data_IF_181513965310
#
_entry.id   IF_181513965310
#
_cell.length_a   1.000
_cell.length_b   1.000
_cell.length_c   1.000
_cell.angle_alpha   90.00
_cell.angle_beta   90.00
_cell.angle_gamma   90.00
#
_symmetry.space_group_name_H-M   'P 1'
#
loop_
_entity.id
_entity.type
_entity.pdbx_description
1 polymer ?
#
# COMPACT_ATOMS: atom_id res chain seq x y z
N UNK A 1 -9.69 6.56 -17.89
CA UNK A 1 -10.71 5.20 -16.99
C UNK A 1 -11.68 5.47 -17.15
N UNK A 2 -12.73 6.11 -18.74
CA UNK A 2 -13.45 5.29 -19.02
C UNK A 2 -14.04 4.18 -19.83
N UNK A 3 -12.84 4.04 -20.77
CA UNK A 3 -12.48 3.05 -21.30
C UNK A 3 -12.74 1.60 -21.06
N UNK A 4 -11.83 1.32 -19.36
CA UNK A 4 -11.76 -0.08 -18.75
C UNK A 4 -13.30 -0.53 -18.12
N UNK A 5 -14.11 0.44 -18.21
CA UNK A 5 -15.41 0.15 -17.35
C UNK A 5 -16.88 0.02 -18.60
N UNK A 6 -16.03 0.45 -19.49
CA UNK A 6 -16.92 0.18 -20.53
C UNK A 6 -16.94 -0.99 -21.18
N UNK A 7 -15.43 -1.42 -21.67
CA UNK A 7 -15.23 -2.61 -21.94
C UNK A 7 -15.86 -4.32 -20.72
N UNK A 8 -15.42 -3.75 -19.79
CA UNK A 8 -16.29 -4.50 -18.77
C UNK A 8 -17.57 -5.11 -18.72
N UNK A 9 -18.45 -3.83 -19.25
CA UNK A 9 -20.01 -4.06 -19.01
C UNK A 9 -20.36 -4.55 -20.45
N UNK A 10 -19.29 -4.32 -21.51
CA UNK A 10 -19.41 -4.68 -22.93
C UNK A 10 -19.77 -6.55 -22.97
N UNK A 11 -18.54 -6.96 -22.20
CA UNK A 11 -17.88 -8.20 -22.12
C UNK A 11 -18.80 -8.77 -21.41
N UNK A 12 -19.85 -8.48 -20.01
CA UNK A 12 -20.76 -8.45 -19.56
C UNK A 12 -22.21 -9.20 -20.27
N UNK A 13 -22.26 -7.79 -21.33
CA UNK A 13 -23.53 -8.28 -21.69
C UNK A 13 -23.22 -9.21 -23.04
N UNK A 14 -22.29 -9.60 -23.55
CA UNK A 14 -22.19 -10.48 -24.82
C UNK A 14 -22.13 -11.76 -23.21
N UNK A 15 -21.49 -11.84 -22.66
CA UNK A 15 -21.64 -13.11 -21.70
C UNK A 15 -22.97 -13.07 -21.50
N UNK A 16 -23.77 -12.60 -21.02
CA UNK A 16 -25.16 -12.90 -20.42
C UNK A 16 -25.57 -13.15 -21.66
N UNK A 17 -25.78 -12.81 -23.05
CA UNK A 17 -26.21 -13.16 -24.26
C UNK A 17 -26.15 -13.99 -24.48
N UNK A 18 -24.69 -15.06 -24.44
CA UNK A 18 -24.17 -16.17 -24.57
C UNK A 18 -25.19 -16.99 -23.94
N UNK A 19 -25.26 -17.07 -22.54
CA UNK A 19 -25.58 -17.80 -21.56
C UNK A 19 -27.33 -17.98 -21.93
N UNK A 20 -27.89 -16.64 -22.34
CA UNK A 20 -29.55 -17.00 -22.95
C UNK A 20 -29.61 -17.70 -23.94
N UNK A 21 -28.54 -17.52 -24.57
CA UNK A 21 -28.69 -18.54 -26.07
C UNK A 21 -28.90 -19.88 -25.70
N UNK A 22 -27.29 -20.54 -24.88
CA UNK A 22 -27.14 -21.64 -24.68
C UNK A 22 -28.36 -22.16 -23.93
N UNK A 23 -28.81 -21.33 -23.08
CA UNK A 23 -29.97 -22.01 -22.24
C UNK A 23 -31.35 -22.01 -22.79
N UNK A 24 -31.22 -21.29 -23.92
CA UNK A 24 -32.64 -21.30 -25.32
C UNK A 24 -32.66 -22.59 -25.95
N UNK A 25 -31.14 -22.67 -26.40
CA UNK A 25 -30.63 -24.01 -27.14
C UNK A 25 -30.93 -25.51 -26.06
N UNK A 26 -30.57 -25.18 -24.56
CA UNK A 26 -30.43 -26.46 -23.54
C UNK A 26 -31.77 -26.67 -23.71
N UNK A 27 -32.85 -25.64 -23.37
CA UNK A 27 -34.52 -26.24 -23.18
C UNK A 27 -34.93 -26.56 -24.39
N UNK A 28 -34.47 -25.89 -25.91
CA UNK A 28 -35.42 -26.56 -27.12
C UNK A 28 -34.33 -28.08 -27.12
N UNK A 29 -33.51 -28.69 -26.92
CA UNK A 29 -32.80 -29.62 -26.60
C UNK A 29 -33.27 -30.94 -25.84
N UNK A 30 -34.11 -30.15 -24.95
CA UNK A 30 -34.84 -31.15 -23.70
C UNK A 30 -33.73 -31.62 -22.61
N UNK A 31 -32.53 -30.91 -22.44
CA UNK A 31 -31.91 -31.02 -21.92
C UNK A 31 -32.16 -30.61 -20.04
N UNK A 32 -32.84 -29.78 -20.17
CA UNK A 32 -33.50 -29.24 -18.52
C UNK A 32 -34.66 -30.11 -18.41
N UNK A 33 -35.79 -31.24 -19.27
CA UNK A 33 -36.35 -31.81 -18.86
C UNK A 33 -35.83 -33.32 -18.43
N UNK A 34 -34.98 -33.81 -19.12
CA UNK A 34 -33.83 -34.73 -18.61
C UNK A 34 -33.22 -34.58 -17.36
N UNK A 35 -32.93 -33.58 -17.08
CA UNK A 35 -31.83 -32.58 -15.50
C UNK A 35 -33.00 -32.81 -14.67
N UNK A 36 -34.40 -31.95 -15.22
CA UNK A 36 -35.36 -32.22 -14.15
C UNK A 36 -35.77 -33.41 -13.17
N UNK A 37 -35.87 -34.78 -14.21
CA UNK A 37 -36.40 -36.16 -14.00
C UNK A 37 -35.25 -36.52 -13.13
N UNK A 38 -33.76 -36.42 -12.62
CA UNK A 38 -33.11 -36.77 -11.69
C UNK A 38 -32.75 -36.17 -10.14
N UNK A 39 -32.81 -37.12 -9.49
CA UNK A 39 -32.97 -36.74 -8.02
C UNK A 39 -31.55 -35.55 -8.09
N UNK A 40 -31.41 -34.69 -7.14
CA UNK A 40 -30.19 -33.83 -7.12
C UNK A 40 -29.22 -34.67 -7.09
N UNK A 41 -28.95 -35.40 -5.99
CA UNK A 41 -27.66 -36.05 -5.42
C UNK A 41 -26.93 -37.11 -7.03
N UNK A 42 -27.68 -37.97 -7.74
CA UNK A 42 -27.01 -38.59 -8.89
C UNK A 42 -26.81 -37.89 -10.28
N UNK A 43 -27.50 -36.39 -10.21
CA UNK A 43 -26.93 -35.30 -11.07
C UNK A 43 -25.98 -35.35 -11.04
N UNK A 44 -25.46 -34.60 -9.74
CA UNK A 44 -24.30 -34.42 -9.24
C UNK A 44 -23.35 -35.06 -9.07
N UNK A 45 -23.24 -36.58 -8.81
CA UNK A 45 -22.80 -37.33 -9.15
C UNK A 45 -22.29 -37.69 -10.78
N UNK A 46 -22.99 -37.57 -11.53
CA UNK A 46 -22.74 -37.92 -12.76
C UNK A 46 -21.95 -36.59 -13.35
N UNK A 47 -22.37 -35.32 -12.94
CA UNK A 47 -21.60 -34.04 -13.19
C UNK A 47 -20.03 -34.55 -12.71
N UNK A 48 -19.63 -34.53 -11.69
CA UNK A 48 -18.75 -35.01 -10.63
C UNK A 48 -17.62 -36.20 -11.46
N UNK A 49 -18.34 -37.16 -11.97
CA UNK A 49 -17.63 -38.28 -12.62
C UNK A 49 -17.29 -37.67 -14.62
N UNK A 50 -18.04 -36.98 -14.94
CA UNK A 50 -17.75 -36.17 -16.12
C UNK A 50 -15.99 -36.01 -16.04
N UNK A 51 -15.61 -36.68 -17.02
CA UNK A 51 -14.04 -36.41 -16.63
C UNK A 51 -13.21 -35.39 -17.12
N UNK A 52 -14.18 -34.42 -17.91
CA UNK A 52 -14.33 -33.06 -18.70
C UNK A 52 -14.47 -32.14 -17.36
N UNK A 53 -15.65 -32.10 -17.04
CA UNK A 53 -16.12 -31.34 -16.16
C UNK A 53 -14.84 -31.57 -14.62
N UNK A 54 -14.46 -32.97 -14.36
CA UNK A 54 -13.57 -33.19 -13.15
C UNK A 54 -12.52 -32.17 -13.39
N UNK A 55 -12.06 -32.44 -14.80
CA UNK A 55 -10.61 -32.20 -15.38
C UNK A 55 -10.32 -30.40 -15.21
N UNK A 56 -11.52 -30.08 -15.32
CA UNK A 56 -11.27 -28.20 -15.90
C UNK A 56 -11.41 -28.06 -14.11
N UNK A 57 -12.19 -28.66 -13.37
CA UNK A 57 -12.65 -28.12 -12.13
C UNK A 57 -11.42 -28.18 -11.33
N UNK A 58 -10.39 -29.79 -11.29
CA UNK A 58 -9.23 -29.73 -11.04
C UNK A 58 -8.56 -28.78 -10.81
N UNK A 59 -8.20 -28.57 -12.89
CA UNK A 59 -7.45 -27.71 -13.12
C UNK A 59 -7.37 -26.18 -12.49
N UNK A 60 -8.62 -25.67 -12.47
CA UNK A 60 -8.85 -24.57 -12.02
C UNK A 60 -8.88 -24.26 -10.27
N UNK A 61 -9.02 -25.83 -9.44
CA UNK A 61 -8.33 -25.67 -8.00
C UNK A 61 -7.18 -25.54 -7.77
N UNK A 62 -6.59 -26.27 -8.59
CA UNK A 62 -5.04 -26.35 -8.66
C UNK A 62 -4.03 -24.84 -8.96
N UNK A 63 -4.95 -23.71 -10.01
CA UNK A 63 -4.20 -22.75 -10.19
C UNK A 63 -4.20 -21.86 -9.13
N UNK A 64 -5.84 -21.67 -8.16
CA UNK A 64 -6.07 -20.62 -7.68
C UNK A 64 -4.84 -21.74 -6.59
N UNK A 65 -5.13 -22.83 -5.84
CA UNK A 65 -4.26 -23.25 -4.80
C UNK A 65 -3.02 -22.93 -4.66
N UNK A 66 -1.87 -23.09 -6.12
CA UNK A 66 -0.89 -22.69 -6.50
C UNK A 66 -0.56 -20.87 -6.61
N UNK A 67 -1.75 -20.28 -7.07
CA UNK A 67 -1.74 -18.84 -6.84
C UNK A 67 -1.45 -18.49 -5.31
N UNK A 68 -2.56 -19.13 -4.41
CA UNK A 68 -2.78 -18.53 -3.10
C UNK A 68 -1.01 -18.84 -2.10
N UNK A 69 -0.52 -19.98 -2.62
CA UNK A 69 0.23 -21.09 -2.14
C UNK A 69 1.81 -19.85 -2.45
N UNK A 70 1.74 -19.37 -3.55
CA UNK A 70 3.16 -18.12 -4.35
C UNK A 70 3.18 -16.87 -3.26
N UNK A 71 1.63 -16.46 -3.55
CA UNK A 71 1.68 -15.45 -2.60
C UNK A 71 2.12 -15.16 -1.00
N UNK A 72 1.41 -16.37 -1.00
CA UNK A 72 1.74 -16.70 0.68
C UNK A 72 3.42 -16.76 0.76
N UNK A 73 3.80 -17.33 0.34
CA UNK A 73 5.92 -17.47 0.02
C UNK A 73 6.17 -16.42 0.13
N UNK A 74 5.41 -15.63 -1.23
CA UNK A 74 6.53 -13.99 -1.27
C UNK A 74 5.86 -13.62 -0.20
N UNK A 75 4.73 -13.23 0.00
CA UNK A 75 4.67 -12.78 1.66
C UNK A 75 6.05 -12.85 3.05
N UNK A 76 6.07 -14.45 2.58
CA UNK A 76 7.27 -14.97 3.47
C UNK A 76 8.51 -14.44 3.21
N UNK A 77 8.82 -14.46 1.94
CA UNK A 77 10.31 -14.09 2.08
C UNK A 77 10.69 -12.47 2.41
N UNK A 78 9.52 -12.02 1.84
CA UNK A 78 9.64 -10.63 2.05
C UNK A 78 9.66 -10.07 3.49
N UNK A 79 9.01 -11.05 3.97
CA UNK A 79 9.19 -10.79 5.80
C UNK A 79 9.95 -11.11 6.33
N UNK A 80 11.46 -12.14 6.06
CA UNK A 80 12.25 -12.41 6.21
C UNK A 80 13.40 -11.99 5.81
N UNK A 81 13.49 -11.20 5.12
CA UNK A 81 14.21 -10.08 4.66
C UNK A 81 14.12 -8.72 5.57
N UNK A 82 15.48 -8.31 6.46
CA UNK A 82 15.90 -7.58 7.51
C UNK A 82 15.63 -5.92 7.28
N UNK A 83 16.50 -5.91 5.55
CA UNK A 83 16.43 -4.73 5.29
C UNK A 83 15.18 -4.08 4.73
N UNK A 84 13.97 -5.07 4.34
CA UNK A 84 13.01 -4.76 3.77
C UNK A 84 12.25 -4.19 5.21
N UNK A 85 12.22 -5.13 6.40
CA UNK A 85 11.20 -4.13 7.12
C UNK A 85 12.07 -2.96 8.24
N UNK A 86 13.27 -2.96 7.67
CA UNK A 86 14.03 -1.30 8.28
C UNK A 86 13.11 -0.54 7.53
N UNK A 87 13.28 -0.43 6.11
CA UNK A 87 12.28 0.26 5.21
C UNK A 87 10.94 0.73 5.60
N UNK A 88 10.07 -0.66 6.17
CA UNK A 88 8.84 -0.88 6.54
C UNK A 88 8.84 0.56 7.56
N UNK A 89 9.63 -0.33 8.87
CA UNK A 89 9.96 0.82 9.86
C UNK A 89 9.70 2.39 9.51
N UNK A 90 10.62 2.52 9.25
CA UNK A 90 10.78 4.00 8.60
C UNK A 90 9.59 4.44 8.04
N UNK A 91 9.33 3.86 7.10
CA UNK A 91 7.91 4.66 6.49
C UNK A 91 6.56 4.10 7.29
N UNK A 92 6.59 3.14 8.55
CA UNK A 92 5.86 3.48 9.00
C UNK A 92 5.58 4.55 10.18
N UNK A 93 6.57 5.43 10.47
CA UNK A 93 7.37 6.40 11.23
C UNK A 93 7.02 7.64 10.33
N UNK A 94 6.90 7.62 9.33
CA UNK A 94 6.97 8.57 8.40
C UNK A 94 5.06 8.71 8.44
N UNK A 95 4.48 7.32 7.84
CA UNK A 95 3.05 7.52 8.09
C UNK A 95 2.09 8.08 9.35
N UNK A 96 2.93 7.70 10.85
CA UNK A 96 2.10 8.35 12.04
C UNK A 96 2.58 9.83 12.27
N UNK A 97 3.59 10.19 11.34
CA UNK A 97 3.96 11.80 11.43
C UNK A 97 3.04 12.45 10.43
N UNK A 98 2.89 11.86 9.17
CA UNK A 98 1.45 12.62 8.39
C UNK A 98 0.48 12.30 9.08
N UNK A 99 0.24 11.46 10.04
CA UNK A 99 -1.16 11.23 10.40
C UNK A 99 -1.33 12.46 11.61
N UNK A 100 -0.18 12.85 12.23
CA UNK A 100 -0.36 14.12 13.50
C UNK A 100 -0.26 15.22 12.68
N UNK A 101 0.41 15.41 11.48
CA UNK A 101 0.28 17.25 11.38
C UNK A 101 -0.66 17.41 10.10
N UNK A 102 -0.87 16.31 9.26
CA UNK A 102 -1.89 16.40 8.23
C UNK A 102 -3.51 17.12 8.81
N UNK A 103 -3.94 16.70 9.92
CA UNK A 103 -4.94 17.06 10.37
C UNK A 103 -5.46 18.13 10.69
N UNK A 104 -3.83 19.28 10.97
CA UNK A 104 -3.72 20.08 11.30
C UNK A 104 -3.29 21.16 10.43
N UNK A 105 -3.42 20.77 9.01
CA UNK A 105 -2.78 21.67 7.90
C UNK A 105 -4.02 22.18 7.66
N UNK A 106 -3.68 23.87 7.47
CA UNK A 106 -5.08 24.62 7.50
C UNK A 106 -5.70 24.89 6.17
N UNK A 107 -7.08 24.53 6.23
CA UNK A 107 -8.01 24.82 4.96
C UNK A 107 -7.42 25.98 3.82
N UNK A 108 -8.25 25.65 2.74
CA UNK A 108 -7.37 26.54 1.64
C UNK A 108 -9.29 27.65 1.46
N UNK A 109 -8.91 28.75 1.91
CA UNK A 109 -10.06 29.24 1.61
C UNK A 109 -10.69 29.66 0.28
N UNK A 110 -11.72 29.41 -0.01
CA UNK A 110 -12.38 29.28 -1.53
C UNK A 110 -12.88 30.91 -1.47
N UNK A 111 -12.71 31.60 -2.50
CA UNK A 111 -13.34 32.71 -2.92
C UNK A 111 -14.35 32.84 -3.41
N UNK A 112 -14.98 33.96 -3.11
CA UNK A 112 -16.53 34.39 -2.93
C UNK A 112 -16.29 35.26 -4.25
N UNK A 113 -17.58 35.78 -5.13
CA UNK A 113 -17.57 36.33 -6.50
C UNK A 113 -17.14 37.62 -6.53
N UNK A 114 -16.98 38.15 -4.80
CA UNK A 114 -16.47 39.14 -5.20
C UNK A 114 -15.14 39.87 -4.22
N UNK A 115 -14.44 38.42 -3.91
CA UNK A 115 -13.26 38.22 -3.44
C UNK A 115 -11.55 38.93 -4.25
N UNK A 116 -10.90 39.63 -4.35
CA UNK A 116 -10.07 39.97 -4.66
C UNK A 116 -8.96 38.49 -4.98
N UNK A 117 -8.51 37.78 -6.07
CA UNK A 117 -7.73 37.12 -6.14
C UNK A 117 -6.55 36.75 -5.51
N UNK A 118 -6.28 37.87 -5.68
CA UNK A 118 -4.30 38.14 -4.90
C UNK A 118 -4.50 38.13 -4.04
N UNK A 119 -5.04 38.87 -2.82
CA UNK A 119 -5.44 39.02 -1.38
C UNK A 119 -5.58 37.66 -0.96
N UNK A 120 -6.80 36.47 -1.70
CA UNK A 120 -6.89 35.78 -1.43
C UNK A 120 -5.65 34.67 -1.42
N UNK A 121 -4.65 34.44 -2.53
CA UNK A 121 -3.39 33.90 -2.64
C UNK A 121 -2.53 34.18 -1.57
N UNK A 122 -2.43 35.52 -1.19
CA UNK A 122 -1.66 36.03 0.01
C UNK A 122 -1.91 35.27 0.99
N UNK A 123 -3.23 35.62 1.56
CA UNK A 123 -3.42 35.13 2.81
C UNK A 123 -3.63 33.25 3.06
N UNK A 124 -3.93 32.61 1.93
CA UNK A 124 -3.52 31.30 1.45
C UNK A 124 -2.43 30.83 2.09
N UNK A 125 -1.52 31.41 0.94
CA UNK A 125 0.00 31.40 1.17
C UNK A 125 0.51 31.29 2.86
N UNK A 126 0.26 32.34 2.98
CA UNK A 126 0.89 32.89 4.73
C UNK A 126 0.55 31.52 5.51
N UNK A 127 -0.81 31.62 5.63
CA UNK A 127 -1.30 30.14 6.24
C UNK A 127 -0.47 29.08 6.34
N UNK A 128 0.24 28.81 5.20
CA UNK A 128 0.80 27.64 5.11
C UNK A 128 2.14 27.93 5.34
N UNK A 129 2.63 28.94 4.78
CA UNK A 129 4.40 29.28 5.64
C UNK A 129 4.27 29.10 7.00
N UNK A 130 3.10 29.76 7.81
CA UNK A 130 3.37 29.56 8.94
C UNK A 130 3.37 28.21 9.80
N UNK A 131 1.94 27.84 9.15
CA UNK A 131 2.03 26.34 9.79
C UNK A 131 3.76 25.55 9.31
N UNK A 132 3.85 25.57 8.35
CA UNK A 132 5.45 25.02 7.66
C UNK A 132 6.19 25.24 8.55
N UNK A 133 6.42 26.58 9.39
CA UNK A 133 7.82 26.89 10.07
C UNK A 133 7.38 26.72 11.62
N UNK A 134 6.24 26.29 11.55
CA UNK A 134 5.66 25.47 13.47
C UNK A 134 5.97 23.94 13.58
N UNK A 135 5.90 23.36 12.50
CA UNK A 135 5.62 22.67 11.87
C UNK A 135 6.99 21.52 11.31
N UNK A 136 7.79 22.02 11.08
CA UNK A 136 9.02 21.86 10.02
C UNK A 136 9.80 20.61 10.11
N UNK A 137 10.48 20.64 11.64
CA UNK A 137 10.68 18.95 12.06
C UNK A 137 10.17 17.83 12.02
N UNK A 138 8.63 18.10 11.56
CA UNK A 138 7.72 17.04 11.59
C UNK A 138 7.42 16.73 9.84
N UNK A 139 7.35 17.70 9.12
CA UNK A 139 7.32 17.98 7.83
C UNK A 139 8.64 17.10 7.26
N UNK A 140 9.58 17.52 7.39
CA UNK A 140 11.27 17.42 7.29
C UNK A 140 11.30 15.85 7.62
N UNK A 141 10.90 15.18 8.87
CA UNK A 141 11.45 13.71 9.07
C UNK A 141 10.15 13.32 8.29
N UNK A 142 9.07 13.21 8.20
CA UNK A 142 7.69 12.79 7.25
C UNK A 142 8.31 12.40 5.98
N UNK A 143 8.59 13.22 5.46
CA UNK A 143 9.72 13.93 3.42
C UNK A 143 10.37 12.62 4.08
N UNK A 144 11.80 12.59 4.57
CA UNK A 144 12.46 11.92 4.36
C UNK A 144 11.75 10.13 4.81
N UNK A 145 11.35 10.12 5.48
CA UNK A 145 10.64 8.39 5.82
C UNK A 145 9.96 8.25 4.80
N UNK A 146 9.16 8.63 4.06
CA UNK A 146 8.08 8.64 3.17
C UNK A 146 8.92 8.45 1.74
N UNK A 147 10.48 9.43 1.36
CA UNK A 147 10.50 9.44 0.18
C UNK A 147 12.09 8.81 0.23
N UNK A 148 12.42 8.47 1.29
CA UNK A 148 14.19 7.82 0.71
C UNK A 148 14.13 6.81 -0.32
N UNK A 149 16.01 7.44 -0.41
CA UNK A 149 15.76 6.15 -1.85
C UNK A 149 15.74 5.16 -1.22
N UNK A 150 16.50 4.47 0.25
CA UNK A 150 16.35 3.35 0.25
C UNK A 150 14.87 2.42 0.22
N UNK A 151 13.70 3.26 -0.02
CA UNK A 151 12.37 2.72 0.05
C UNK A 151 12.22 2.22 -1.22
N UNK A 152 13.26 2.53 -2.47
CA UNK A 152 13.53 1.94 -3.93
C UNK A 152 13.79 0.29 -3.70
N UNK A 153 14.24 -0.25 -2.40
CA UNK A 153 15.27 -1.09 -2.52
C UNK A 153 13.60 -2.26 -1.80
N UNK A 154 12.66 -1.60 -1.10
CA UNK A 154 11.63 -2.33 -0.65
C UNK A 154 10.41 -2.35 -1.78
N UNK A 155 10.61 -1.35 -2.98
CA UNK A 155 9.72 -1.55 -3.93
C UNK A 155 9.98 -2.23 -5.27
N UNK A 156 11.27 -2.17 -5.29
CA UNK A 156 11.91 -3.62 -6.27
C UNK A 156 12.00 -5.00 -5.36
N UNK A 157 12.50 -5.35 -4.32
CA UNK A 157 11.85 -6.48 -3.80
C UNK A 157 10.38 -6.80 -3.76
N UNK A 158 9.77 -6.16 -3.28
CA UNK A 158 8.00 -6.11 -3.49
C UNK A 158 7.89 -6.73 -4.98
N UNK A 159 8.30 -5.85 -6.06
CA UNK A 159 8.14 -6.16 -7.36
C UNK A 159 8.72 -7.64 -7.67
N UNK A 160 9.93 -7.74 -7.40
CA UNK A 160 10.81 -9.19 -8.23
C UNK A 160 9.70 -10.34 -7.21
N UNK A 161 9.20 -10.50 -5.97
CA UNK A 161 8.59 -11.17 -5.51
C UNK A 161 7.07 -11.16 -5.65
N UNK A 162 6.55 -10.79 -6.62
CA UNK A 162 5.18 -10.62 -7.30
C UNK A 162 5.07 -10.22 -8.48
N UNK A 163 5.74 -9.73 -9.58
CA UNK A 163 5.49 -9.27 -10.84
C UNK A 163 5.18 -11.08 -11.36
N UNK A 164 6.34 -12.36 -11.01
CA UNK A 164 5.99 -13.60 -11.23
C UNK A 164 4.69 -13.96 -11.49
N UNK A 165 3.75 -13.49 -9.91
CA UNK A 165 3.01 -14.13 -9.70
C UNK A 165 1.26 -13.73 -10.33
N UNK A 166 1.47 -12.50 -11.40
CA UNK A 166 0.63 -11.64 -12.52
C UNK A 166 -0.42 -11.12 -10.51
N UNK A 167 0.31 -10.67 -9.95
CA UNK A 167 -0.62 -9.89 -8.79
C UNK A 167 -0.86 -8.51 -9.01
N UNK A 168 -2.29 -8.19 -9.94
CA UNK A 168 -2.85 -7.24 -10.64
C UNK A 168 -2.90 -6.18 -9.30
N UNK A 169 -3.37 -6.72 -8.79
CA UNK A 169 -4.01 -5.94 -7.27
C UNK A 169 -2.67 -5.44 -6.76
N UNK A 170 -1.40 -6.19 -6.27
CA UNK A 170 -0.44 -5.70 -5.93
C UNK A 170 -0.09 -4.76 -6.55
N UNK A 171 0.33 -4.71 -8.19
CA UNK A 171 0.85 -3.97 -8.97
C UNK A 171 -0.06 -2.85 -8.83
N UNK A 172 -1.34 -2.34 -9.03
CA UNK A 172 -2.12 -1.49 -8.81
C UNK A 172 -1.49 -0.82 -7.69
N UNK A 173 -1.77 -1.47 -6.04
CA UNK A 173 -1.42 -0.19 -5.25
C UNK A 173 0.00 0.07 -5.59
N UNK A 174 1.57 -0.75 -5.74
CA UNK A 174 2.48 -0.49 -6.04
C UNK A 174 2.82 0.84 -6.87
N UNK A 175 2.20 0.68 -8.11
CA UNK A 175 2.02 1.74 -8.91
C UNK A 175 1.92 3.01 -8.79
N UNK A 176 0.94 3.26 -7.53
CA UNK A 176 0.67 4.29 -6.75
C UNK A 176 1.37 5.03 -5.78
N UNK A 177 2.12 4.21 -5.07
CA UNK A 177 3.29 4.91 -4.68
C UNK A 177 4.68 5.22 -5.45
N UNK A 178 4.61 4.21 -6.59
CA UNK A 178 6.39 4.83 -7.63
C UNK A 178 5.47 5.60 -7.84
N UNK A 179 4.57 6.08 -8.91
CA UNK A 179 4.21 7.61 -9.49
C UNK A 179 4.02 8.46 -8.28
N UNK A 180 3.86 8.32 -7.10
CA UNK A 180 3.57 9.37 -6.22
C UNK A 180 4.92 10.34 -5.43
N UNK A 181 5.50 8.96 -5.43
CA UNK A 181 7.54 9.01 -4.75
C UNK A 181 8.13 10.41 -5.02
N UNK A 182 8.30 10.35 -6.84
CA UNK A 182 8.83 11.80 -7.03
C UNK A 182 8.62 13.00 -7.14
N UNK A 183 7.02 13.19 -6.65
CA UNK A 183 6.85 14.42 -6.00
C UNK A 183 7.58 14.75 -4.86
N UNK A 184 7.56 13.62 -3.80
CA UNK A 184 7.95 14.52 -2.68
C UNK A 184 8.97 14.48 -2.73
N UNK A 185 10.09 13.55 -2.95
CA UNK A 185 11.88 13.90 -3.53
C UNK A 185 12.02 15.22 -3.98
N UNK A 186 11.00 15.58 -5.00
CA UNK A 186 11.46 16.93 -5.92
C UNK A 186 11.25 18.11 -5.39
N UNK A 187 9.35 18.34 -4.72
CA UNK A 187 9.48 19.27 -3.78
C UNK A 187 9.79 19.70 -2.83
N UNK A 188 10.18 18.64 -2.37
CA UNK A 188 10.53 19.06 -0.60
C UNK A 188 12.12 19.72 -1.31
N UNK A 189 12.78 18.91 -1.10
CA UNK A 189 14.36 20.35 -1.91
C UNK A 189 13.80 21.50 -2.02
N UNK A 190 13.01 21.73 -3.66
CA UNK A 190 12.34 22.98 -3.58
C UNK A 190 11.95 24.07 -2.70
N UNK A 191 11.08 23.55 -1.76
CA UNK A 191 10.32 23.86 -0.38
C UNK A 191 11.82 24.50 0.44
N UNK A 192 12.49 23.80 0.83
CA UNK A 192 13.77 24.02 1.44
C UNK A 192 14.87 24.95 1.07
N UNK A 193 14.83 25.47 0.15
CA UNK A 193 15.25 26.12 -0.98
C UNK A 193 14.72 27.38 -1.16
N UNK A 194 12.82 27.32 -1.36
CA UNK A 194 12.32 28.41 -1.23
C UNK A 194 12.34 29.24 0.22
N UNK A 195 12.65 27.91 1.34
CA UNK A 195 12.16 29.24 2.47
C UNK A 195 13.65 29.60 3.14
N UNK A 196 14.49 29.06 2.55
CA UNK A 196 15.74 29.70 2.83
C UNK A 196 15.86 31.05 1.63
N UNK A 197 16.11 31.11 0.65
CA UNK A 197 15.56 32.38 0.35
C UNK A 197 14.65 33.64 0.86
N UNK A 198 13.22 33.24 1.19
CA UNK A 198 12.51 33.67 1.78
C UNK A 198 12.97 34.54 3.57
N UNK A 199 13.86 33.57 3.93
CA UNK A 199 15.09 34.31 5.00
C UNK A 199 15.68 35.35 5.01
N UNK A 200 16.38 35.02 3.93
CA UNK A 200 17.40 35.77 2.99
C UNK A 200 16.77 37.01 2.78
N UNK A 201 15.59 36.92 2.09
CA UNK A 201 15.05 38.25 1.55
C UNK A 201 13.37 37.71 1.37
N UNK A 202 12.70 37.97 2.85
CA UNK A 202 12.01 38.48 2.99
C UNK A 202 10.72 38.98 1.92
N UNK A 203 10.30 38.63 1.09
CA UNK A 203 9.33 38.98 -0.18
C UNK A 203 7.79 38.07 -0.05
N UNK A 204 7.25 39.16 -0.71
CA UNK A 204 6.00 38.59 -0.91
C UNK A 204 5.61 37.52 -1.65
N UNK A 205 6.13 38.00 -3.16
CA UNK A 205 5.82 36.91 -4.20
C UNK A 205 6.70 35.73 -3.80
N UNK A 206 8.24 35.65 -2.83
CA UNK A 206 8.61 34.36 -2.31
C UNK A 206 7.47 33.79 -1.21
N UNK A 207 6.93 34.44 -0.90
CA UNK A 207 6.02 33.62 0.22
C UNK A 207 4.92 33.21 -0.22
N UNK A 208 4.28 34.39 -1.34
CA UNK A 208 2.97 33.08 -2.78
C UNK A 208 3.63 31.95 -3.30
N UNK A 209 5.09 32.04 -3.86
CA UNK A 209 5.49 30.28 -4.47
C UNK A 209 5.85 29.62 -3.30
N UNK A 210 6.56 30.07 -1.69
CA UNK A 210 6.36 28.97 -1.14
C UNK A 210 5.21 27.88 -0.37
N UNK A 211 4.06 29.07 -0.28
CA UNK A 211 2.66 28.85 0.18
C UNK A 211 2.10 28.18 -0.92
N UNK A 212 2.56 28.18 -2.22
CA UNK A 212 1.65 27.18 -3.13
C UNK A 212 2.01 26.19 -3.16
N UNK A 213 3.81 25.91 -3.60
CA UNK A 213 4.57 24.82 -2.90
C UNK A 213 4.10 23.93 -2.12
N UNK A 214 4.03 24.32 -0.64
CA UNK A 214 3.59 23.83 0.44
C UNK A 214 1.76 23.53 0.55
N UNK A 215 1.38 23.93 -0.40
CA UNK A 215 -0.13 23.20 -0.34
C UNK A 215 -0.37 22.13 -1.65
N UNK A 216 0.56 22.14 -2.23
CA UNK A 216 0.78 21.23 -3.44
C UNK A 216 1.59 19.71 -2.72
N UNK A 217 2.54 20.09 -1.96
CA UNK A 217 3.09 19.17 -1.19
C UNK A 217 2.12 18.43 0.04
N UNK A 218 0.99 19.02 0.97
CA UNK A 218 0.90 18.26 1.82
C UNK A 218 -0.34 17.59 1.57
N UNK A 219 -0.89 17.91 -0.13
CA UNK A 219 -1.31 16.72 -0.24
C UNK A 219 -0.77 15.66 -0.77
N UNK A 220 0.29 15.86 -1.34
CA UNK A 220 1.21 14.72 -1.86
C UNK A 220 1.59 13.64 -0.78
N UNK A 221 1.95 14.96 0.15
CA UNK A 221 2.10 14.02 1.85
C UNK A 221 0.91 12.91 1.97
N UNK A 222 0.06 13.51 2.32
CA UNK A 222 -1.18 12.94 2.49
C UNK A 222 -1.80 11.67 1.92
N UNK A 223 -1.35 11.34 0.44
CA UNK A 223 -1.82 10.54 -0.29
C UNK A 223 -0.67 9.28 -0.26
N UNK A 224 0.58 9.85 0.06
CA UNK A 224 1.84 9.00 -0.21
C UNK A 224 1.58 8.38 1.38
N UNK A 225 1.42 8.61 2.46
CA UNK A 225 1.45 8.17 3.42
C UNK A 225 -0.03 6.87 3.27
N UNK A 226 -1.00 7.41 2.46
CA UNK A 226 -2.14 6.81 2.45
C UNK A 226 -2.03 5.05 1.49
N UNK A 227 -1.03 5.57 0.61
CA UNK A 227 -0.64 4.27 -0.43
C UNK A 227 -0.04 3.38 0.31
N UNK A 228 1.38 3.98 0.83
CA UNK A 228 2.27 3.30 1.84
C UNK A 228 1.31 2.18 2.33
N UNK A 229 0.17 3.03 3.30
CA UNK A 229 -0.36 2.17 4.17
C UNK A 229 -0.84 1.48 3.40
N UNK A 230 -1.87 1.58 2.55
CA UNK A 230 -2.84 0.85 1.54
C UNK A 230 -1.59 -0.55 1.46
N UNK A 231 -0.14 -0.36 1.21
CA UNK A 231 0.85 -1.34 0.57
C UNK A 231 0.79 -2.41 1.80
N UNK A 232 1.00 -1.84 2.71
CA UNK A 232 1.53 -2.48 3.70
C UNK A 232 0.44 -3.21 4.31
N UNK A 233 -0.90 -2.85 4.73
CA UNK A 233 -2.54 -3.49 5.04
C UNK A 233 -2.23 -4.96 3.54
N UNK A 234 -1.87 -4.52 2.41
CA UNK A 234 -2.16 -5.52 1.70
C UNK A 234 -1.23 -6.64 2.10
N UNK A 235 0.22 -6.32 2.30
CA UNK A 235 1.02 -7.09 3.05
C UNK A 235 0.87 -7.57 4.19
N UNK A 236 0.25 -7.55 5.05
CA UNK A 236 0.03 -8.40 6.27
C UNK A 236 0.92 -7.81 7.38
N UNK A 237 1.21 -6.19 6.96
CA UNK A 237 2.45 -6.20 8.16
C UNK A 237 1.51 -5.54 9.60
N UNK A 238 1.96 -5.66 10.58
CA UNK A 238 1.87 -5.21 11.58
C UNK A 238 3.15 -4.19 12.20
N UNK A 239 2.73 -2.62 12.57
CA UNK A 239 3.97 -1.83 12.74
C UNK A 239 4.07 -1.73 13.95
N UNK A 240 3.48 -2.46 15.25
CA UNK A 240 3.74 -2.77 16.10
C UNK A 240 4.78 -3.95 16.25
N UNK A 241 4.42 -4.98 15.68
CA UNK A 241 5.78 -6.04 15.58
C UNK A 241 6.64 -5.62 15.15
N UNK A 242 6.67 -4.88 13.65
CA UNK A 242 8.04 -4.59 13.33
C UNK A 242 8.61 -3.48 13.66
N UNK A 243 8.03 -1.94 14.58
CA UNK A 243 8.88 -1.72 15.39
C UNK A 243 9.80 -2.09 16.44
N UNK A 244 9.48 -3.20 16.99
CA UNK A 244 9.78 -4.23 18.02
C UNK A 244 10.71 -5.21 17.61
N UNK A 245 10.27 -5.70 16.36
CA UNK A 245 11.80 -6.58 15.84
C UNK A 245 12.84 -5.83 15.47
N UNK A 246 12.68 -4.78 14.50
CA UNK A 246 13.79 -4.20 14.18
C UNK A 246 14.49 -3.34 15.58
N UNK A 247 14.26 -3.12 16.66
CA UNK A 247 14.66 -2.32 18.05
C UNK A 247 15.47 -3.28 18.47
N UNK A 248 14.85 -4.78 18.42
CA UNK A 248 15.31 -5.70 19.35
C UNK A 248 16.33 -6.50 18.44
N UNK A 249 16.60 -6.63 17.16
CA UNK A 249 17.25 -6.75 16.26
C UNK A 249 18.33 -6.15 16.13
N UNK A 250 18.54 -4.11 16.04
CA UNK A 250 19.56 -3.56 16.12
C UNK A 250 20.33 -3.56 17.50
N UNK A 251 19.45 -4.28 18.68
CA UNK A 251 19.88 -3.93 20.05
C UNK A 251 21.32 -4.97 19.94
N UNK A 252 20.75 -6.27 19.42
CA UNK A 252 21.51 -7.59 19.41
C UNK A 252 22.89 -8.03 18.04
N UNK A 253 22.25 -6.91 17.17
CA UNK A 253 22.94 -7.40 16.12
C UNK A 253 24.02 -6.09 15.21
N UNK A 254 24.86 -5.77 15.25
CA UNK A 254 25.49 -5.01 13.94
C UNK A 254 24.82 -5.28 12.47
N UNK A 255 24.52 -4.67 12.21
CA UNK A 255 24.03 -4.31 10.83
C UNK A 255 25.36 -4.82 9.93
N UNK A 256 26.45 -4.34 10.13
CA UNK A 256 27.24 -4.17 9.41
C UNK A 256 28.47 -5.74 9.22
N UNK A 257 28.34 -6.12 10.64
CA UNK A 257 28.81 -7.62 10.75
C UNK A 257 27.91 -8.19 10.61
N UNK A 258 26.23 -8.37 10.66
CA UNK A 258 25.55 -9.20 10.38
C UNK A 258 25.54 -9.66 9.11
N UNK A 259 25.88 -8.35 8.06
CA UNK A 259 25.74 -8.72 6.44
C UNK A 259 26.62 -9.65 5.60
N UNK A 260 28.17 -9.41 6.39
CA UNK A 260 28.87 -10.39 6.41
C UNK A 260 28.98 -12.19 6.53
N UNK A 261 27.48 -12.47 7.22
CA UNK A 261 27.32 -13.26 7.81
C UNK A 261 26.68 -14.36 6.73
N UNK A 262 26.66 -15.74 6.72
CA UNK A 262 26.24 -16.74 5.71
C UNK A 262 24.81 -16.59 5.93
N UNK A 263 23.88 -16.80 4.83
CA UNK A 263 22.50 -16.39 5.14
C UNK A 263 21.78 -17.53 6.28
N UNK A 264 21.99 -19.03 6.47
CA UNK A 264 21.79 -19.63 7.24
C UNK A 264 21.75 -18.76 8.72
N UNK A 265 22.72 -18.31 9.09
CA UNK A 265 23.42 -17.63 10.08
C UNK A 265 22.16 -16.57 10.71
N UNK A 266 22.39 -15.47 9.42
CA UNK A 266 20.94 -14.51 9.45
C UNK A 266 19.99 -14.90 9.95
N UNK A 267 19.50 -16.09 8.99
CA UNK A 267 18.36 -16.90 9.33
C UNK A 267 17.82 -17.01 10.60
N UNK A 268 18.64 -17.51 11.53
CA UNK A 268 18.28 -18.00 12.42
C UNK A 268 18.44 -17.09 13.49
N UNK A 269 19.14 -15.43 13.67
CA UNK A 269 18.90 -14.53 14.56
C UNK A 269 17.75 -13.86 14.42
N UNK A 270 17.14 -13.83 12.78
CA UNK A 270 15.78 -13.56 12.81
C UNK A 270 14.49 -13.98 13.03
N UNK A 271 15.09 -15.43 13.24
CA UNK A 271 13.66 -16.41 13.83
C UNK A 271 13.59 -16.17 15.24
N UNK A 272 14.95 -16.74 16.01
CA UNK A 272 15.45 -16.30 17.31
C UNK A 272 14.72 -14.52 18.14
N UNK A 273 14.86 -13.47 17.03
CA UNK A 273 14.65 -12.40 17.28
C UNK A 273 12.58 -12.20 17.34
N UNK A 274 12.62 -12.86 16.21
CA UNK A 274 11.23 -12.78 15.97
C UNK A 274 9.88 -13.91 16.70
N UNK A 275 10.79 -14.42 17.62
CA UNK A 275 10.37 -15.68 19.00
C UNK A 275 10.37 -14.59 19.96
N UNK A 276 11.13 -13.74 20.15
CA UNK A 276 11.32 -13.07 21.94
C UNK A 276 10.13 -11.85 21.15
N UNK A 277 10.20 -11.19 20.35
CA UNK A 277 9.05 -10.35 20.19
C UNK A 277 7.82 -10.41 19.94
N UNK A 278 7.41 -11.60 19.38
CA UNK A 278 6.23 -12.59 19.80
C UNK A 278 5.76 -13.06 20.98
N UNK A 279 6.82 -13.43 21.73
CA UNK A 279 6.73 -13.51 23.54
C UNK A 279 6.50 -12.31 24.02
N UNK A 280 6.98 -11.33 23.39
CA UNK A 280 6.80 -10.13 24.45
C UNK A 280 5.32 -8.65 23.86
N UNK A 281 5.12 -9.35 22.66
CA UNK A 281 4.08 -8.88 22.29
C UNK A 281 2.77 -9.79 23.25
N UNK A 282 3.04 -10.85 23.11
CA UNK A 282 1.94 -12.08 23.84
C UNK A 282 2.12 -11.69 25.14
N UNK A 283 2.59 -11.56 26.16
CA UNK A 283 2.85 -11.36 27.68
C UNK A 283 2.58 -9.92 27.81
N UNK A 284 2.54 -8.87 27.05
CA UNK A 284 1.60 -7.49 27.33
C UNK A 284 0.39 -7.48 26.95
N UNK A 285 -0.30 -7.95 25.94
CA UNK A 285 -1.24 -8.26 25.81
C UNK A 285 -2.03 -8.96 26.81
N UNK A 286 -1.55 -10.37 27.48
CA UNK A 286 -2.08 -10.85 28.66
C UNK A 286 -1.87 -10.20 30.04
N UNK A 287 -0.57 -9.37 30.37
CA UNK A 287 -0.39 -8.29 31.35
C UNK A 287 -1.89 -6.69 31.33
N UNK A 288 -2.05 -6.60 30.60
CA UNK A 288 -3.17 -5.44 30.09
C UNK A 288 -4.22 -6.01 30.11
N UNK A 289 -4.46 -7.66 29.68
CA UNK A 289 -5.80 -8.09 29.85
C UNK A 289 -6.78 -8.49 31.05
N UNK A 290 -5.56 -8.25 32.10
CA UNK A 290 -5.78 -8.64 33.42
C UNK A 290 -6.00 -7.51 34.08
N UNK A 291 -5.82 -6.22 33.37
CA UNK A 291 -5.65 -4.48 33.86
C UNK A 291 -7.60 -3.88 33.17
N UNK A 292 -8.14 -4.39 32.85
CA UNK A 292 -9.30 -4.01 32.76
C UNK A 292 -10.69 -4.74 33.20
#
# INVERSE_FOLDING_TARGET
MKGKFMYRKVMLSLTLLCLILLTLIAWKVGVFTTIAGLPFFPLVEKIITNTYFSGVSCSIIGVVIIYKWQVWYSKRKLKQDFRCNECIEDIYDGIETVGKYVPLVPEREKGNKDCDCNELRKKNAQKYVGFYLEHKGDVYFANLALSYEGNDLLIDSIQSCFFINLNFKLLEILNNVKNRLPNLRNKYPEIEELEKKYKETPNEELMIQLGEKLASYFVDARFMAGYWKELFDYLEYDPTFIKLFVKTYNTRYKFEDDIKLPVTVRNNQMIEVKREVRRAILRNKFRNFWKK
#
